data_IF_976501512202
#
_entry.id   IF_976501512202
#
_cell.length_a   1.000
_cell.length_b   1.000
_cell.length_c   1.000
_cell.angle_alpha   90.00
_cell.angle_beta   90.00
_cell.angle_gamma   90.00
#
_symmetry.space_group_name_H-M   'P 1'
#
loop_
_entity.id
_entity.type
_entity.pdbx_description
1 polymer ?
#
# COMPACT_ATOMS: atom_id res chain seq x y z
N UNK A 1 22.84 -1.86 11.01
CA UNK A 1 22.06 -0.72 10.48
C UNK A 1 22.69 0.05 10.16
N UNK A 2 23.59 0.61 8.61
CA UNK A 2 23.91 1.81 8.54
C UNK A 2 23.14 2.38 7.27
N UNK A 3 23.07 4.06 7.58
CA UNK A 3 22.51 4.67 6.17
C UNK A 3 22.95 5.66 5.87
N UNK A 4 22.83 6.08 4.87
CA UNK A 4 23.34 7.13 4.01
C UNK A 4 22.05 7.91 3.44
N UNK A 5 22.70 9.74 3.35
CA UNK A 5 21.95 10.25 2.96
C UNK A 5 21.12 10.39 1.33
N UNK A 6 19.93 10.42 0.96
CA UNK A 6 19.96 10.72 -0.68
C UNK A 6 18.77 11.87 -0.38
N UNK A 7 18.95 11.98 -1.90
CA UNK A 7 17.55 13.36 -1.74
C UNK A 7 16.47 12.93 -2.08
N UNK A 8 16.43 11.57 -2.87
CA UNK A 8 15.13 10.74 -3.13
C UNK A 8 14.32 10.37 -2.04
N UNK A 9 15.22 10.27 -0.92
CA UNK A 9 14.16 10.14 0.15
C UNK A 9 13.25 11.02 0.78
N UNK A 10 13.41 12.23 0.09
CA UNK A 10 12.55 13.68 0.73
C UNK A 10 11.22 13.52 0.48
N UNK A 11 10.35 12.90 -0.94
CA UNK A 11 9.43 13.12 -1.16
C UNK A 11 8.07 12.03 -0.42
N UNK A 12 9.13 10.49 -0.36
CA UNK A 12 8.51 9.49 0.51
C UNK A 12 8.56 9.83 1.65
N UNK A 13 9.35 10.88 2.21
CA UNK A 13 9.24 10.96 4.15
C UNK A 13 8.42 12.24 3.74
N UNK A 14 7.83 13.01 2.98
CA UNK A 14 7.08 13.94 3.06
C UNK A 14 5.58 13.33 2.73
N UNK A 15 5.26 12.15 2.12
CA UNK A 15 4.09 11.18 2.14
C UNK A 15 3.70 10.66 3.19
N UNK A 16 4.83 9.90 3.62
CA UNK A 16 5.01 9.49 5.24
C UNK A 16 4.37 10.22 6.17
N UNK A 17 4.78 11.71 6.29
CA UNK A 17 4.38 12.97 6.78
C UNK A 17 2.92 13.26 6.55
N UNK A 18 2.47 13.58 6.00
CA UNK A 18 1.44 13.63 4.80
C UNK A 18 0.02 12.62 5.08
N UNK A 19 0.39 11.44 5.15
CA UNK A 19 -0.50 10.00 5.58
C UNK A 19 -0.76 10.11 6.94
N UNK A 20 0.17 10.27 8.12
CA UNK A 20 0.47 10.39 9.48
C UNK A 20 -0.77 11.54 9.90
N UNK A 21 -0.37 12.48 9.34
CA UNK A 21 -1.63 13.92 9.46
C UNK A 21 -2.78 13.17 8.89
N UNK A 22 -3.07 12.50 8.05
CA UNK A 22 -4.54 12.13 7.25
C UNK A 22 -5.35 10.79 8.42
N UNK A 23 -3.70 10.65 8.80
CA UNK A 23 -4.37 9.16 9.80
C UNK A 23 -4.71 9.66 10.69
N UNK A 24 -4.41 10.64 11.65
CA UNK A 24 -4.47 11.30 13.06
C UNK A 24 -6.17 11.97 12.36
N UNK A 25 -6.53 13.41 11.49
CA UNK A 25 -7.47 13.85 11.47
C UNK A 25 -8.20 12.42 11.01
N UNK A 26 -8.11 11.66 10.22
CA UNK A 26 -9.09 10.69 10.04
C UNK A 26 -9.77 10.22 11.38
N UNK A 27 -8.54 9.56 12.24
CA UNK A 27 -9.00 8.83 13.64
C UNK A 27 -10.24 9.60 14.32
N UNK A 28 -9.93 11.01 14.56
CA UNK A 28 -10.77 12.19 15.01
C UNK A 28 -11.86 12.44 15.06
N UNK A 29 -12.11 11.62 13.65
CA UNK A 29 -13.60 11.86 12.87
C UNK A 29 -14.02 10.70 12.75
N UNK A 30 -13.40 9.60 13.48
CA UNK A 30 -14.03 8.23 12.96
C UNK A 30 -15.86 8.02 13.63
N UNK A 31 -16.09 8.72 15.13
CA UNK A 31 -17.26 8.65 15.21
C UNK A 31 -18.60 9.81 14.25
N UNK A 32 -17.78 10.23 13.62
CA UNK A 32 -18.88 11.47 13.05
C UNK A 32 -18.97 11.50 11.70
N UNK A 33 -17.80 10.48 10.71
CA UNK A 33 -17.50 10.70 9.43
C UNK A 33 -17.49 9.30 9.49
N UNK A 34 -18.74 8.31 8.48
CA UNK A 34 -18.55 7.59 7.87
C UNK A 34 -17.59 6.63 7.15
N UNK A 35 -16.28 5.36 6.92
CA UNK A 35 -15.45 5.37 6.54
C UNK A 35 -13.90 5.80 6.99
N UNK A 36 -14.49 6.99 8.19
CA UNK A 36 -13.16 7.74 8.36
C UNK A 36 -12.47 7.11 9.35
N UNK A 37 -12.41 6.07 10.10
CA UNK A 37 -11.61 4.96 10.07
C UNK A 37 -10.90 4.35 9.29
N UNK A 38 -11.51 3.19 8.91
CA UNK A 38 -10.78 2.81 7.92
C UNK A 38 -10.16 4.08 6.75
N UNK A 39 -9.92 5.15 6.68
CA UNK A 39 -9.23 5.64 5.49
C UNK A 39 -8.21 6.36 6.58
N UNK A 40 -8.14 6.74 7.67
CA UNK A 40 -7.46 6.22 8.99
C UNK A 40 -5.96 5.14 8.77
N UNK A 41 -6.74 4.09 8.82
CA UNK A 41 -6.03 2.86 8.78
C UNK A 41 -5.17 2.64 7.43
N UNK A 42 -6.17 3.13 6.32
CA UNK A 42 -5.10 3.06 4.78
C UNK A 42 -4.10 3.92 5.02
N UNK A 43 -4.88 5.21 5.54
CA UNK A 43 -3.11 6.29 5.39
C UNK A 43 -2.33 5.83 6.02
N UNK A 44 -2.55 5.21 7.53
CA UNK A 44 -1.32 4.68 8.21
C UNK A 44 -0.54 3.96 7.33
N UNK A 45 -1.23 2.30 6.97
CA UNK A 45 -0.87 1.85 5.77
C UNK A 45 0.17 2.29 5.08
N UNK A 46 -0.36 3.04 4.06
CA UNK A 46 0.37 3.95 2.88
C UNK A 46 1.73 4.91 3.67
N UNK A 47 1.23 5.67 4.89
CA UNK A 47 2.26 5.83 5.17
C UNK A 47 3.84 4.91 6.11
N UNK A 48 3.27 3.86 6.26
CA UNK A 48 4.14 2.60 6.61
C UNK A 48 4.91 2.60 5.72
N UNK A 49 3.97 2.04 4.42
CA UNK A 49 4.81 1.43 3.27
C UNK A 49 6.11 2.35 2.85
N UNK A 50 5.39 4.20 2.65
CA UNK A 50 6.24 5.17 2.38
C UNK A 50 7.60 5.23 2.86
N UNK A 51 7.31 5.33 4.27
CA UNK A 51 8.47 5.45 5.23
C UNK A 51 9.35 4.14 5.34
N UNK A 52 9.22 3.01 5.15
CA UNK A 52 9.63 2.08 4.95
C UNK A 52 10.87 1.78 3.58
N UNK A 53 9.75 2.37 2.51
CA UNK A 53 10.56 2.91 0.89
C UNK A 53 11.87 4.11 1.28
N UNK A 54 11.29 4.75 1.97
CA UNK A 54 12.54 5.65 2.22
C UNK A 54 13.51 5.28 3.21
N UNK A 55 13.67 4.53 3.86
CA UNK A 55 14.57 3.83 4.91
C UNK A 55 15.15 2.43 4.15
N UNK A 56 14.73 1.92 2.95
CA UNK A 56 15.38 1.30 2.45
C UNK A 56 16.52 1.70 1.57
N UNK A 57 15.80 2.88 0.63
CA UNK A 57 16.40 3.84 -0.02
C UNK A 57 18.14 4.28 0.79
N UNK A 58 17.66 4.93 2.16
CA UNK A 58 18.40 5.32 3.14
C UNK A 58 19.81 4.45 3.51
N UNK A 59 18.94 3.42 3.49
CA UNK A 59 19.83 1.96 3.62
C UNK A 59 21.14 2.08 2.97
N UNK A 60 22.35 2.17 3.81
CA UNK A 60 23.70 1.55 2.81
C UNK A 60 24.23 0.37 2.58
N UNK A 61 23.76 -0.83 3.47
CA UNK A 61 24.26 -2.35 3.61
C UNK A 61 22.80 -3.13 2.47
N UNK A 62 23.36 -4.21 2.72
CA UNK A 62 22.62 -5.32 2.27
C UNK A 62 21.37 -5.92 3.23
N UNK A 63 21.50 -5.94 4.36
CA UNK A 63 20.83 -6.35 4.97
C UNK A 63 20.02 -5.05 5.72
N UNK A 64 20.53 -4.12 5.96
CA UNK A 64 19.60 -3.11 6.00
C UNK A 64 18.59 -2.43 5.16
N UNK A 65 18.77 -2.80 3.88
CA UNK A 65 18.12 -2.81 3.04
C UNK A 65 17.05 -3.69 3.05
N UNK A 66 17.45 -5.33 3.13
CA UNK A 66 16.68 -6.30 3.09
C UNK A 66 15.20 -6.17 4.23
N UNK A 67 16.51 -5.76 5.09
CA UNK A 67 15.21 -5.46 6.43
C UNK A 67 13.60 -4.38 6.23
N UNK A 68 14.03 -3.25 5.20
CA UNK A 68 13.37 -2.05 5.31
C UNK A 68 12.34 -2.92 3.99
N UNK A 69 13.05 -2.97 3.04
CA UNK A 69 12.65 -3.88 1.57
C UNK A 69 11.40 -5.17 2.29
N UNK A 70 11.51 -5.64 3.55
CA UNK A 70 10.33 -6.54 3.84
C UNK A 70 9.56 -5.93 4.85
N UNK A 71 9.70 -5.00 5.59
CA UNK A 71 8.62 -4.30 6.61
C UNK A 71 7.87 -3.41 5.60
N UNK A 72 8.20 -2.86 4.42
CA UNK A 72 7.02 -2.76 3.45
C UNK A 72 6.33 -3.42 3.53
N UNK A 73 6.15 -5.09 3.43
CA UNK A 73 4.99 -5.92 2.82
C UNK A 73 3.77 -5.37 4.45
N UNK A 74 4.11 -4.68 5.42
CA UNK A 74 3.43 -4.29 6.36
C UNK A 74 1.99 -3.94 5.35
N UNK A 75 2.63 -2.56 4.98
CA UNK A 75 1.93 -1.53 4.50
C UNK A 75 1.36 -2.28 2.90
N UNK A 76 2.12 -2.92 2.41
CA UNK A 76 1.67 -3.31 0.67
C UNK A 76 0.77 -4.13 0.92
N UNK A 77 0.85 -5.22 2.46
CA UNK A 77 -0.03 -6.49 2.75
C UNK A 77 -1.59 -6.08 3.27
N UNK A 78 -1.76 -4.81 3.49
CA UNK A 78 -2.95 -4.58 4.36
C UNK A 78 -3.57 -3.25 3.38
N UNK A 79 -3.19 -2.16 2.79
CA UNK A 79 -3.53 -1.62 1.58
C UNK A 79 -4.75 -2.18 0.65
N UNK A 80 -4.45 -2.94 -0.06
CA UNK A 80 -5.72 -3.73 -0.71
C UNK A 80 -6.95 -3.88 -0.05
N UNK A 81 -6.69 -4.61 1.14
CA UNK A 81 -8.03 -4.69 2.13
C UNK A 81 -8.56 -3.53 2.86
N UNK A 82 -8.06 -2.42 2.97
CA UNK A 82 -8.41 -1.10 3.56
C UNK A 82 -8.77 -0.19 2.63
N UNK A 83 -8.22 -0.56 1.42
CA UNK A 83 -9.22 0.34 0.33
C UNK A 83 -10.35 -0.15 0.07
N UNK A 84 -11.10 -1.94 0.45
CA UNK A 84 -11.98 -2.64 -0.50
C UNK A 84 -13.17 -1.75 1.03
N UNK A 85 -12.38 -2.21 2.11
CA UNK A 85 -13.02 -1.77 3.24
C UNK A 85 -13.81 -0.06 3.36
N UNK A 86 -12.75 0.92 3.23
CA UNK A 86 -12.91 2.36 2.93
C UNK A 86 -14.08 2.52 2.20
N UNK A 87 -13.80 1.83 0.46
CA UNK A 87 -14.53 1.67 -0.34
C UNK A 87 -15.92 1.69 -0.32
N UNK A 88 -16.24 0.48 0.31
CA UNK A 88 -17.39 0.17 0.12
C UNK A 88 -17.81 0.71 1.82
N UNK A 89 -17.61 1.04 2.44
CA UNK A 89 -17.99 2.11 3.75
C UNK A 89 -18.50 3.70 3.32
N UNK A 90 -17.45 3.98 2.39
CA UNK A 90 -17.73 5.45 1.94
C UNK A 90 -18.59 4.69 0.89
N UNK A 91 -19.08 4.61 -0.09
CA UNK A 91 -20.19 4.33 -0.97
C UNK A 91 -21.28 4.32 -0.65
N UNK A 92 -21.77 3.21 0.29
CA UNK A 92 -22.73 3.12 0.92
C UNK A 92 -22.62 2.79 2.44
N UNK A 93 -23.34 3.92 2.63
CA UNK A 93 -23.50 3.46 4.29
C UNK A 93 -24.12 2.87 4.91
N UNK A 94 -23.54 2.32 6.38
CA UNK A 94 -23.89 1.06 6.60
C UNK A 94 -23.97 -0.18 5.65
N UNK A 95 -22.98 -0.70 4.98
CA UNK A 95 -22.66 -1.37 4.10
C UNK A 95 -20.95 -1.30 5.01
N UNK A 96 -21.04 -2.50 5.45
CA UNK A 96 -19.55 -2.95 6.49
C UNK A 96 -19.54 -4.36 5.85
N UNK A 97 -18.00 -4.68 5.52
CA UNK A 97 -17.78 -6.15 5.31
C UNK A 97 -17.58 -6.73 6.54
N UNK A 98 -18.48 -8.14 6.60
CA UNK A 98 -18.76 -8.65 8.02
C UNK A 98 -17.12 -8.94 8.36
N UNK A 99 -17.00 -9.50 9.29
CA UNK A 99 -16.28 -10.43 10.09
C UNK A 99 -15.66 -11.45 9.79
N UNK A 100 -16.23 -11.93 8.67
CA UNK A 100 -16.15 -13.44 8.20
C UNK A 100 -15.39 -13.21 7.00
N UNK A 101 -15.75 -11.59 6.07
CA UNK A 101 -15.11 -11.50 5.00
C UNK A 101 -14.00 -11.05 4.86
N UNK A 102 -13.85 -10.24 6.50
CA UNK A 102 -12.40 -9.65 6.67
C UNK A 102 -11.59 -10.60 6.74
N UNK A 103 -12.32 -12.14 7.61
CA UNK A 103 -11.26 -13.16 7.68
C UNK A 103 -10.69 -13.42 6.40
N UNK A 104 -11.71 -13.84 5.76
CA UNK A 104 -11.06 -14.72 4.49
C UNK A 104 -10.48 -13.59 3.50
N UNK A 105 -10.66 -12.47 3.44
CA UNK A 105 -9.74 -11.59 2.20
C UNK A 105 -8.53 -11.34 3.27
N UNK A 106 -8.27 -11.82 4.49
CA UNK A 106 -6.96 -11.35 5.06
C UNK A 106 -5.78 -12.67 5.38
N UNK A 107 -6.62 -13.91 4.81
CA UNK A 107 -5.70 -15.12 4.59
C UNK A 107 -4.84 -14.86 3.40
N UNK A 108 -4.89 -14.58 2.40
CA UNK A 108 -3.36 -13.82 1.34
C UNK A 108 -2.35 -12.87 1.80
N UNK A 109 -2.66 -12.34 2.13
CA UNK A 109 -2.23 -11.02 2.57
C UNK A 109 -1.63 -11.63 4.03
N UNK A 110 -1.85 -12.39 5.05
CA UNK A 110 -1.31 -12.46 5.98
C UNK A 110 -0.05 -13.93 5.86
N UNK A 111 -0.71 -14.87 4.82
CA UNK A 111 0.12 -15.59 4.36
C UNK A 111 1.64 -14.80 3.59
N UNK A 112 1.31 -14.15 2.64
CA UNK A 112 2.47 -13.11 1.89
C UNK A 112 3.24 -12.59 2.83
N UNK A 113 2.64 -12.01 3.95
CA UNK A 113 3.44 -11.05 5.08
C UNK A 113 4.09 -12.35 5.80
N UNK A 114 4.00 -13.47 5.84
CA UNK A 114 5.41 -14.76 6.43
C UNK A 114 6.22 -15.03 5.28
N UNK A 115 5.53 -15.49 4.17
CA UNK A 115 6.13 -15.47 3.65
C UNK A 115 7.54 -14.32 2.86
N UNK A 116 7.20 -13.20 3.05
CA UNK A 116 8.01 -11.78 2.97
C UNK A 116 9.06 -12.13 3.80
N UNK A 117 8.77 -12.53 5.13
CA UNK A 117 10.09 -12.05 6.35
C UNK A 117 10.45 -13.73 6.78
N UNK A 118 10.06 -14.62 5.62
CA UNK A 118 11.10 -16.00 5.79
C UNK A 118 11.40 -16.35 4.06
N UNK A 119 11.52 -14.98 2.88
CA UNK A 119 11.74 -15.11 1.81
C UNK A 119 13.34 -15.79 1.59
N UNK A 120 14.37 -15.85 2.17
CA UNK A 120 15.51 -16.65 2.08
C UNK A 120 15.38 -18.11 2.31
N UNK A 121 14.63 -18.49 3.03
CA UNK A 121 14.63 -19.70 3.19
C UNK A 121 13.82 -20.54 1.44
N UNK A 122 13.28 -20.05 0.87
CA UNK A 122 12.27 -20.45 -0.08
C UNK A 122 12.25 -19.88 -1.29
N UNK A 123 12.28 -18.57 -1.61
CA UNK A 123 12.88 -17.30 -2.82
C UNK A 123 11.27 -17.16 -3.81
N UNK A 124 10.21 -17.72 -2.49
CA UNK A 124 8.38 -17.39 -2.91
C UNK A 124 8.11 -15.82 -3.23
N UNK A 125 8.87 -14.95 -2.72
CA UNK A 125 8.75 -13.71 -2.64
C UNK A 125 9.83 -13.38 -3.73
N UNK A 126 10.67 -13.20 -3.42
CA UNK A 126 11.93 -12.84 -3.69
C UNK A 126 13.00 -13.75 -3.96
N UNK A 127 13.20 -14.23 -5.17
CA UNK A 127 14.47 -15.26 -5.63
C UNK A 127 15.95 -14.81 -6.04
N UNK A 128 15.83 -13.92 -5.83
CA UNK A 128 17.12 -13.26 -6.13
C UNK A 128 17.14 -11.51 -5.28
N UNK A 129 18.46 -11.22 -4.37
CA UNK A 129 18.19 -9.97 -4.04
C UNK A 129 19.60 -9.02 -4.20
N UNK A 130 19.97 -8.33 -4.48
CA UNK A 130 21.38 -7.89 -4.84
C UNK A 130 20.87 -5.91 -4.85
N UNK A 131 22.42 -5.83 -4.34
CA UNK A 131 22.65 -4.17 -4.59
C UNK A 131 22.84 -3.46 -5.98
N UNK A 132 21.79 -2.86 -6.37
CA UNK A 132 22.20 -2.09 -7.90
C UNK A 132 22.50 -0.51 -7.33
N UNK A 133 24.06 0.07 -7.94
CA UNK A 133 24.82 0.94 -7.85
C UNK A 133 23.81 2.06 -9.40
N UNK A 134 22.93 3.38 -8.83
CA UNK A 134 22.44 3.80 -9.57
C UNK A 134 23.10 5.25 -9.65
N UNK A 135 24.01 5.57 -10.10
CA UNK A 135 24.40 6.61 -10.31
C UNK A 135 25.31 7.15 -8.35
N UNK A 136 24.32 7.99 -7.98
CA UNK A 136 24.58 8.79 -6.47
C UNK A 136 23.34 7.65 -5.49
N UNK A 137 22.93 6.64 -5.55
CA UNK A 137 22.63 6.42 -4.86
C UNK A 137 22.81 4.53 -4.95
N UNK A 138 22.00 3.64 -4.21
CA UNK A 138 22.27 1.91 -4.14
C UNK A 138 20.75 2.01 -4.14
N UNK A 139 20.12 0.87 -4.84
CA UNK A 139 18.67 0.55 -4.81
C UNK A 139 19.17 -0.91 -4.12
N UNK A 140 17.69 -1.41 -3.73
CA UNK A 140 17.51 -2.79 -3.60
C UNK A 140 17.17 -3.56 -4.87
N UNK A 141 17.86 -4.13 -5.57
CA UNK A 141 17.50 -4.85 -7.49
C UNK A 141 16.87 -6.44 -6.95
N UNK A 142 15.52 -7.06 -6.87
CA UNK A 142 15.24 -7.89 -6.52
C UNK A 142 14.40 -8.58 -7.48
N UNK A 143 14.95 -9.76 -7.93
CA UNK A 143 14.08 -10.69 -9.04
C UNK A 143 12.39 -11.33 -8.25
N UNK A 144 11.55 -11.00 -8.51
CA UNK A 144 10.22 -11.95 -8.00
C UNK A 144 10.19 -13.17 -8.50
N UNK A 145 10.02 -13.78 -7.02
CA UNK A 145 9.40 -15.11 -7.35
C UNK A 145 7.94 -15.44 -7.18
N UNK A 146 7.55 -16.27 -7.55
CA UNK A 146 6.42 -16.98 -8.03
C UNK A 146 5.22 -16.59 -6.79
N UNK A 147 5.21 -16.57 -5.67
CA UNK A 147 3.96 -16.18 -4.78
C UNK A 147 3.50 -14.57 -5.10
N UNK A 148 4.93 -13.85 -5.40
CA UNK A 148 4.93 -11.99 -5.44
C UNK A 148 3.52 -11.86 -6.54
N UNK A 149 3.66 -12.76 -7.86
CA UNK A 149 2.71 -13.01 -9.02
C UNK A 149 1.36 -13.09 -8.14
N UNK A 150 1.40 -14.17 -7.16
CA UNK A 150 -0.09 -14.80 -6.98
C UNK A 150 -0.52 -13.67 -6.24
N UNK A 151 0.05 -12.66 -5.41
CA UNK A 151 -0.20 -11.56 -4.58
C UNK A 151 -0.39 -10.27 -5.28
N UNK A 152 0.23 -9.90 -6.42
CA UNK A 152 0.27 -9.02 -7.16
C UNK A 152 -1.38 -9.43 -8.05
N UNK A 153 -1.39 -10.31 -8.23
CA UNK A 153 -2.84 -10.45 -9.25
C UNK A 153 -4.43 -10.16 -8.04
N UNK A 154 -3.70 -10.87 -6.92
CA UNK A 154 -4.80 -10.70 -5.66
C UNK A 154 -5.17 -9.30 -5.48
N UNK A 155 -4.19 -8.57 -5.34
CA UNK A 155 -3.93 -7.41 -4.67
C UNK A 155 -5.07 -6.50 -6.05
N UNK A 156 -4.42 -6.48 -7.19
CA UNK A 156 -5.27 -5.73 -8.19
C UNK A 156 -6.74 -6.29 -7.95
N UNK A 157 -6.95 -7.48 -7.80
CA UNK A 157 -8.82 -8.16 -7.67
C UNK A 157 -9.32 -7.15 -6.56
N UNK A 158 -8.46 -6.95 -5.50
CA UNK A 158 -9.00 -5.87 -4.56
C UNK A 158 -9.32 -4.38 -4.70
N UNK A 159 -7.95 -3.91 -5.28
CA UNK A 159 -8.17 -2.53 -5.76
C UNK A 159 -9.08 -2.46 -6.61
N UNK A 160 -9.14 -3.14 -7.88
CA UNK A 160 -10.01 -3.02 -8.70
C UNK A 160 -11.82 -3.32 -8.05
N UNK A 161 -12.64 -4.15 -7.08
CA UNK A 161 -13.28 -4.14 -6.20
C UNK A 161 -13.58 -2.98 -5.58
N UNK A 162 -12.54 -2.43 -4.77
CA UNK A 162 -12.79 -1.01 -4.15
C UNK A 162 -13.21 0.44 -5.08
N UNK A 163 -12.49 -0.02 -6.51
CA UNK A 163 -12.78 0.99 -6.91
C UNK A 163 -13.94 0.74 -7.74
N UNK A 164 -14.39 -0.15 -8.06
CA UNK A 164 -15.66 -0.53 -8.73
C UNK A 164 -17.16 -0.09 -7.58
N UNK A 165 -16.57 0.10 -6.43
CA UNK A 165 -17.68 0.49 -5.29
C UNK A 165 -17.40 1.96 -5.41
N UNK A 166 -16.82 2.53 -6.17
CA UNK A 166 -16.40 3.94 -5.70
C UNK A 166 -16.92 3.94 -7.26
N UNK A 167 -17.08 3.80 -8.14
CA UNK A 167 -17.38 4.14 -9.36
C UNK A 167 -19.20 3.88 -9.67
N UNK A 168 -19.93 3.18 -9.16
CA UNK A 168 -20.71 3.04 -8.86
C UNK A 168 -21.64 3.91 -8.04
N UNK A 169 -20.61 4.52 -6.61
CA UNK A 169 -21.52 5.56 -5.92
C UNK A 169 -21.79 6.74 -6.81
N UNK A 170 -20.74 7.31 -8.07
CA UNK A 170 -20.69 8.30 -8.43
C UNK A 170 -22.09 8.33 -9.79
N UNK A 171 -22.81 7.47 -10.08
CA UNK A 171 -23.90 7.65 -10.28
C UNK A 171 -25.05 7.86 -9.42
N UNK A 172 -24.85 7.30 -8.36
CA UNK A 172 -26.21 7.66 -7.23
C UNK A 172 -26.12 8.82 -6.38
N UNK A 173 -24.95 9.72 -6.36
CA UNK A 173 -24.62 10.90 -5.57
C UNK A 173 -24.32 11.75 -6.59
N UNK A 174 -24.82 13.21 -6.15
CA UNK A 174 -24.68 14.72 -6.56
C UNK A 174 -24.04 15.34 -5.88
N UNK A 175 -23.42 16.49 -6.99
CA UNK A 175 -22.62 17.58 -6.05
C UNK A 175 -21.63 17.10 -5.43
N UNK A 176 -21.09 17.85 -4.29
CA UNK A 176 -19.91 18.10 -3.58
C UNK A 176 -19.38 16.30 -3.29
N UNK A 177 -20.12 15.13 -3.16
CA UNK A 177 -19.54 13.86 -3.10
C UNK A 177 -19.48 13.30 -4.40
N UNK A 178 -20.11 13.86 -4.96
CA UNK A 178 -19.48 13.22 -6.93
C UNK A 178 -17.97 13.90 -7.02
N UNK A 179 -17.57 15.53 -6.63
CA UNK A 179 -16.08 15.39 -6.76
C UNK A 179 -15.07 15.37 -6.01
N UNK A 180 -15.44 14.62 -4.45
CA UNK A 180 -14.74 13.60 -3.32
C UNK A 180 -14.59 12.45 -4.25
N UNK A 181 -14.95 11.72 -5.19
CA UNK A 181 -15.13 10.61 -5.78
C UNK A 181 -14.24 10.69 -6.60
N UNK A 182 -14.53 11.51 -7.62
CA UNK A 182 -13.45 11.80 -8.58
C UNK A 182 -12.39 12.24 -8.30
N UNK A 183 -11.93 13.16 -7.34
CA UNK A 183 -10.70 12.89 -6.64
C UNK A 183 -10.04 11.45 -6.20
N UNK A 184 -10.71 10.97 -5.03
CA UNK A 184 -10.54 9.38 -4.56
C UNK A 184 -9.95 8.38 -5.90
N UNK A 185 -10.48 8.85 -7.56
CA UNK A 185 -10.62 7.96 -8.22
C UNK A 185 -9.12 8.32 -9.00
N UNK A 186 -8.81 9.31 -9.47
CA UNK A 186 -7.82 9.88 -10.10
C UNK A 186 -6.41 9.36 -8.74
N UNK A 187 -6.86 9.46 -7.74
CA UNK A 187 -5.51 9.73 -7.00
C UNK A 187 -4.75 8.14 -7.02
N UNK A 188 -5.93 7.18 -6.90
CA UNK A 188 -5.73 5.77 -6.84
C UNK A 188 -5.56 5.16 -8.12
N UNK A 189 -6.22 6.00 -9.50
CA UNK A 189 -5.18 5.67 -11.15
C UNK A 189 -3.68 6.21 -10.88
N UNK A 190 -3.67 6.92 -10.21
CA UNK A 190 -2.50 7.48 -10.48
C UNK A 190 -1.17 6.68 -9.71
N UNK A 191 -1.66 6.03 -8.72
CA UNK A 191 -1.09 4.90 -7.76
C UNK A 191 -0.22 4.01 -8.49
N UNK A 192 -2.55 3.16 -9.15
CA UNK A 192 -1.72 1.86 -9.75
C UNK A 192 -1.05 2.02 -10.99
N UNK A 193 -1.38 3.01 -11.87
CA UNK A 193 0.32 3.18 -13.01
C UNK A 193 1.47 3.21 -12.83
N UNK A 194 1.69 3.83 -11.93
CA UNK A 194 2.58 4.27 -11.05
C UNK A 194 3.49 2.92 -10.43
N UNK A 195 2.35 2.08 -10.23
CA UNK A 195 3.07 0.65 -9.40
C UNK A 195 2.88 -0.28 -10.48
N UNK A 196 2.03 -0.57 -12.07
CA UNK A 196 2.05 -1.21 -12.65
C UNK A 196 3.59 -0.93 -13.57
N UNK A 197 3.93 0.55 -13.75
CA UNK A 197 4.90 0.46 -14.53
C UNK A 197 6.60 0.42 -13.86
N UNK A 198 6.47 0.28 -12.37
CA UNK A 198 7.59 -0.24 -11.53
C UNK A 198 7.87 -1.96 -11.52
N UNK A 199 6.75 -2.88 -12.01
CA UNK A 199 6.34 -3.83 -11.67
C UNK A 199 6.93 -4.68 -13.16
N UNK A 200 6.53 -3.88 -14.24
CA UNK A 200 6.77 -3.59 -16.04
C UNK A 200 8.42 -3.22 -15.96
N UNK A 201 9.23 -2.46 -15.00
CA UNK A 201 10.28 -2.12 -15.29
C UNK A 201 10.67 -1.13 -15.78
N UNK A 202 9.41 -0.33 -16.50
CA UNK A 202 9.10 0.76 -17.29
C UNK A 202 9.22 2.04 -16.53
#
# INVERSE_FOLDING_TARGET
MQFQYSPYILPLLACAVIAGFVAVYGWQRRATVNGAAYLALLALACGEWSLGYALEIAGADLPTKVFWGKSQYIGICTVPILWVIFASAHATPGAGITRRNLVQLSIVPFITLLLAFTTELHGLIWSSVQILNVGTFSALNVTHGLWFWVYLIYSYILLGAGTFFILDSLNRRKGLFRRQNIILLLAVLIAWVGNLLYVLGL
#
